data_IF_703879568900
#
_entry.id   IF_703879568900
#
_cell.length_a   1.000
_cell.length_b   1.000
_cell.length_c   1.000
_cell.angle_alpha   90.00
_cell.angle_beta   90.00
_cell.angle_gamma   90.00
#
_symmetry.space_group_name_H-M   'P 1'
#
loop_
_entity.id
_entity.type
_entity.pdbx_description
1 polymer ?
#
# COMPACT_ATOMS: atom_id res chain seq x y z
N UNK A 1 -27.21 4.78 -5.19
CA UNK A 1 -26.79 4.14 -3.95
C UNK A 1 -26.47 5.67 -2.95
N UNK A 2 -27.05 5.41 -1.61
CA UNK A 2 -26.71 6.41 -0.51
C UNK A 2 -25.09 6.57 -0.28
N UNK A 3 -23.91 7.06 -0.52
CA UNK A 3 -22.96 7.21 -0.06
C UNK A 3 -22.56 7.72 1.02
N UNK A 4 -23.14 8.23 1.97
CA UNK A 4 -22.97 8.53 3.12
C UNK A 4 -23.36 6.87 3.84
N UNK A 5 -24.50 6.61 3.58
CA UNK A 5 -25.07 5.10 4.47
C UNK A 5 -23.55 4.28 4.21
N UNK A 6 -22.41 4.15 3.03
CA UNK A 6 -22.13 3.17 3.40
C UNK A 6 -20.56 3.58 4.12
N UNK A 7 -20.24 4.60 4.13
CA UNK A 7 -18.79 5.29 4.89
C UNK A 7 -19.55 4.98 6.20
N UNK A 8 -20.61 5.46 6.65
CA UNK A 8 -21.12 5.09 8.38
C UNK A 8 -21.23 3.92 8.40
N UNK A 9 -21.82 2.98 8.25
CA UNK A 9 -21.88 1.62 7.97
C UNK A 9 -20.58 0.66 8.05
N UNK A 10 -19.56 1.23 7.37
CA UNK A 10 -18.48 0.57 7.39
C UNK A 10 -17.75 1.43 8.49
N UNK A 11 -17.99 2.61 9.00
CA UNK A 11 -16.80 2.65 10.31
C UNK A 11 -17.73 2.12 11.33
N UNK A 12 -19.10 1.95 11.28
CA UNK A 12 -19.68 1.36 12.66
C UNK A 12 -18.80 -0.35 12.84
N UNK A 13 -18.68 -0.72 11.82
CA UNK A 13 -18.53 -2.19 11.89
C UNK A 13 -17.10 -2.16 11.97
N UNK A 14 -16.44 -1.37 11.39
CA UNK A 14 -14.80 -0.98 12.13
C UNK A 14 -14.85 -0.88 13.34
N UNK A 15 -15.16 -0.56 14.14
CA UNK A 15 -15.47 0.53 15.41
C UNK A 15 -15.74 -0.78 16.25
N UNK A 16 -16.85 -1.25 16.05
CA UNK A 16 -17.76 -2.19 16.93
C UNK A 16 -16.40 -3.79 16.95
N UNK A 17 -16.11 -3.95 15.63
CA UNK A 17 -14.99 -5.24 15.61
C UNK A 17 -13.71 -4.63 15.99
N UNK A 18 -12.85 -4.98 17.35
CA UNK A 18 -11.45 -4.02 17.58
C UNK A 18 -10.67 -5.53 16.80
N UNK A 19 -11.17 -7.19 16.53
CA UNK A 19 -10.24 -8.00 16.01
C UNK A 19 -10.14 -8.08 14.26
N UNK A 20 -11.23 -6.92 13.72
CA UNK A 20 -10.91 -6.43 12.13
C UNK A 20 -9.63 -5.65 12.11
N UNK A 21 -9.05 -5.19 13.39
CA UNK A 21 -7.77 -4.12 12.93
C UNK A 21 -6.57 -4.73 13.24
N UNK A 22 -6.89 -6.38 14.08
CA UNK A 22 -6.01 -7.03 13.97
C UNK A 22 -5.51 -7.85 12.19
N UNK A 23 -6.73 -8.00 11.89
CA UNK A 23 -6.67 -8.53 10.63
C UNK A 23 -6.51 -7.74 9.49
N UNK A 24 -6.74 -6.49 9.63
CA UNK A 24 -6.20 -5.75 8.65
C UNK A 24 -4.48 -4.87 9.08
N UNK A 25 -3.98 -4.87 10.20
CA UNK A 25 -2.69 -5.38 11.00
C UNK A 25 -2.02 -6.22 9.98
N UNK A 26 -2.35 -7.74 10.15
CA UNK A 26 -1.65 -8.79 9.86
C UNK A 26 -1.93 -8.78 8.15
N UNK A 27 -3.11 -8.03 7.71
CA UNK A 27 -3.46 -8.35 6.08
C UNK A 27 -2.63 -7.15 5.54
N UNK A 28 -1.98 -6.51 5.69
CA UNK A 28 -1.21 -5.66 5.18
C UNK A 28 -1.42 -4.27 4.76
N UNK A 29 -2.63 -4.10 4.80
CA UNK A 29 -3.88 -2.90 4.16
C UNK A 29 -3.58 -2.84 2.95
N UNK A 30 -4.42 -2.93 2.65
CA UNK A 30 -5.06 -2.39 1.01
C UNK A 30 -4.94 -0.58 0.77
N UNK A 31 -3.39 -0.15 0.49
CA UNK A 31 -3.29 0.92 0.37
C UNK A 31 -3.73 1.06 -1.36
N UNK A 32 -4.61 2.22 -1.56
CA UNK A 32 -5.10 2.37 -2.64
C UNK A 32 -3.88 3.53 -3.42
N UNK A 33 -2.91 2.70 -3.88
CA UNK A 33 -1.54 2.89 -4.15
C UNK A 33 -0.18 1.74 -3.96
N UNK A 34 0.13 1.26 -4.76
CA UNK A 34 0.87 0.47 -4.92
C UNK A 34 2.34 1.41 -4.92
N UNK A 35 2.98 1.30 -3.50
CA UNK A 35 3.72 2.07 -2.66
C UNK A 35 3.67 1.70 -1.00
N UNK A 36 4.70 0.80 -0.96
CA UNK A 36 5.46 1.22 0.40
C UNK A 36 5.23 2.24 0.60
N UNK A 37 4.77 2.68 2.10
CA UNK A 37 4.88 4.06 2.54
C UNK A 37 6.01 4.71 2.40
N UNK A 38 5.91 5.80 1.66
CA UNK A 38 7.41 6.67 1.12
C UNK A 38 7.84 7.27 2.12
N UNK A 39 8.72 6.66 2.63
CA UNK A 39 9.96 7.35 3.53
C UNK A 39 10.09 8.35 2.82
N UNK A 40 9.52 9.40 2.99
CA UNK A 40 9.54 10.71 2.57
C UNK A 40 11.21 11.22 3.24
N UNK A 41 12.73 11.09 2.66
CA UNK A 41 13.49 11.95 2.47
C UNK A 41 12.97 13.03 1.22
N UNK A 42 13.19 13.89 1.85
CA UNK A 42 12.47 15.23 1.23
C UNK A 42 13.80 15.04 -0.29
N UNK A 43 13.37 14.79 -1.23
CA UNK A 43 13.81 14.95 -2.20
C UNK A 43 13.45 16.53 -3.32
N UNK A 44 14.86 17.32 -3.36
CA UNK A 44 14.04 18.90 -4.20
C UNK A 44 14.06 18.17 -5.52
N UNK A 45 13.07 19.25 -5.84
CA UNK A 45 12.36 18.79 -7.68
C UNK A 45 13.99 19.33 -8.20
N UNK A 46 13.80 19.41 -9.64
CA UNK A 46 14.63 20.03 -10.58
C UNK A 46 14.35 21.55 -10.84
N UNK A 47 15.33 22.59 -10.91
CA UNK A 47 15.29 24.12 -11.69
C UNK A 47 15.24 25.07 -10.54
N UNK A 48 16.40 25.27 -10.65
CA UNK A 48 17.21 26.76 -10.41
C UNK A 48 19.05 26.52 -9.95
N UNK A 49 19.77 27.59 -10.23
CA UNK A 49 21.18 27.26 -9.63
C UNK A 49 21.26 27.78 -8.02
N UNK A 50 20.81 26.79 -7.00
CA UNK A 50 21.13 26.46 -6.08
C UNK A 50 22.37 26.35 -5.87
N UNK A 51 23.29 26.97 -4.74
CA UNK A 51 24.64 26.84 -4.23
C UNK A 51 23.88 26.00 -3.08
N UNK A 52 23.83 24.56 -3.45
CA UNK A 52 23.53 23.70 -2.86
C UNK A 52 23.81 23.05 -1.98
N UNK A 53 23.92 23.83 -0.57
CA UNK A 53 23.33 23.57 0.60
C UNK A 53 22.68 22.02 0.74
N UNK A 54 22.66 21.07 -0.33
CA UNK A 54 22.31 19.89 0.24
C UNK A 54 22.37 19.88 1.55
N UNK A 55 21.82 18.99 2.66
CA UNK A 55 22.55 18.63 3.85
C UNK A 55 22.97 17.46 3.72
N UNK A 56 24.42 17.37 3.13
CA UNK A 56 26.05 16.43 3.23
C UNK A 56 25.44 16.20 4.74
N UNK A 57 25.60 15.29 5.33
CA UNK A 57 25.44 14.74 6.24
C UNK A 57 27.13 14.94 6.45
N UNK A 58 27.81 15.92 7.91
CA UNK A 58 28.60 16.58 8.05
C UNK A 58 29.73 15.78 7.46
N UNK A 59 31.13 15.81 6.82
CA UNK A 59 32.05 14.50 6.07
C UNK A 59 32.55 13.89 6.90
N UNK A 60 32.63 14.35 8.39
CA UNK A 60 32.94 13.70 9.65
C UNK A 60 31.94 12.44 10.64
N UNK A 61 30.76 12.69 9.73
CA UNK A 61 29.59 11.78 9.88
C UNK A 61 29.47 10.69 9.23
N UNK A 62 29.28 10.94 7.99
CA UNK A 62 29.44 9.97 6.30
C UNK A 62 31.04 9.17 6.87
N UNK A 63 32.12 9.64 7.30
CA UNK A 63 33.51 8.46 7.27
C UNK A 63 33.15 7.74 8.63
N UNK A 64 32.49 8.44 9.55
CA UNK A 64 32.02 7.65 11.31
C UNK A 64 31.22 6.70 10.93
N UNK A 65 30.00 7.13 9.84
CA UNK A 65 29.52 5.98 9.40
C UNK A 65 29.58 5.19 8.52
N UNK A 66 30.60 5.11 7.99
CA UNK A 66 31.32 3.93 7.19
C UNK A 66 32.33 2.99 7.68
N UNK A 67 32.91 3.62 8.86
CA UNK A 67 33.69 2.47 9.40
C UNK A 67 32.91 2.22 10.51
N UNK A 68 31.66 2.37 11.37
CA UNK A 68 30.71 1.89 11.96
C UNK A 68 30.44 0.59 11.14
N UNK A 69 30.07 0.96 10.24
CA UNK A 69 28.89 -0.04 8.89
C UNK A 69 29.89 -1.55 8.97
N UNK A 70 31.04 -1.21 8.80
CA UNK A 70 32.32 -2.01 8.44
C UNK A 70 32.36 -3.12 9.40
N UNK A 71 32.41 -2.45 10.82
CA UNK A 71 32.92 -2.84 12.12
C UNK A 71 31.45 -3.53 12.65
N UNK A 72 30.50 -3.15 12.59
CA UNK A 72 29.16 -3.46 13.34
C UNK A 72 28.43 -4.67 11.60
N UNK A 73 28.90 -5.13 11.23
CA UNK A 73 28.73 -5.66 10.03
C UNK A 73 27.92 -6.90 10.27
N UNK A 74 28.27 -8.01 11.69
CA UNK A 74 27.22 -8.86 12.16
C UNK A 74 26.29 -8.28 12.91
N UNK A 75 26.16 -7.38 13.59
CA UNK A 75 24.95 -7.13 14.39
C UNK A 75 24.11 -6.34 12.93
N UNK A 76 24.19 -5.64 12.14
CA UNK A 76 23.77 -5.26 10.80
C UNK A 76 22.81 -6.45 10.02
N UNK A 77 23.63 -7.56 9.76
CA UNK A 77 23.27 -9.02 9.11
C UNK A 77 22.14 -9.38 9.82
N UNK A 78 22.54 -9.52 11.18
CA UNK A 78 21.66 -10.20 11.94
C UNK A 78 20.28 -9.09 11.87
N UNK A 79 20.32 -8.11 11.93
CA UNK A 79 18.98 -6.97 11.75
C UNK A 79 18.41 -7.31 10.87
N UNK A 80 18.95 -7.37 9.14
CA UNK A 80 18.70 -7.87 8.05
C UNK A 80 18.10 -9.24 8.11
N UNK A 81 18.68 -10.09 8.44
CA UNK A 81 18.27 -11.29 8.79
C UNK A 81 16.92 -11.62 9.56
N UNK A 82 16.37 -10.73 10.65
CA UNK A 82 15.74 -11.15 11.53
C UNK A 82 14.25 -10.38 10.95
N UNK A 83 14.80 -8.86 10.20
CA UNK A 83 13.64 -8.39 9.19
C UNK A 83 13.30 -9.05 7.99
N UNK A 84 13.85 -9.61 7.52
CA UNK A 84 13.56 -10.69 6.54
C UNK A 84 12.76 -11.68 6.70
N UNK A 85 13.48 -12.15 7.65
CA UNK A 85 12.68 -13.46 8.29
C UNK A 85 10.56 -13.14 8.67
N UNK A 86 10.96 -11.64 9.47
CA UNK A 86 9.70 -10.96 9.94
C UNK A 86 8.65 -10.70 8.82
N UNK A 87 9.46 -10.26 7.61
CA UNK A 87 9.00 -9.89 6.42
C UNK A 87 8.29 -10.98 5.90
N UNK A 88 9.33 -12.28 5.70
CA UNK A 88 8.35 -13.53 5.08
C UNK A 88 7.21 -14.18 5.53
N UNK A 89 7.67 -14.07 6.89
CA UNK A 89 6.08 -14.46 8.19
C UNK A 89 5.05 -13.51 7.36
N UNK A 90 5.45 -11.94 7.90
CA UNK A 90 4.16 -10.90 7.29
C UNK A 90 3.75 -11.46 6.16
N UNK A 91 4.51 -11.62 5.09
CA UNK A 91 4.18 -11.71 3.88
C UNK A 91 2.80 -12.95 3.48
N UNK A 92 2.78 -14.16 4.16
CA UNK A 92 2.27 -15.23 4.49
C UNK A 92 0.79 -14.76 4.99
N UNK A 93 1.11 -14.42 6.55
CA UNK A 93 0.49 -14.07 7.24
C UNK A 93 -1.06 -12.65 6.32
N UNK A 94 -0.20 -12.05 5.99
CA UNK A 94 -0.95 -10.78 4.58
C UNK A 94 -2.16 -11.50 3.62
N UNK A 95 -1.29 -12.54 3.26
CA UNK A 95 -2.42 -13.32 1.85
C UNK A 95 -3.39 -14.03 2.67
N UNK A 96 -3.55 -14.77 3.83
CA UNK A 96 -4.50 -15.47 4.88
C UNK A 96 -5.30 -14.14 5.24
N UNK A 97 -4.89 -13.39 5.63
CA UNK A 97 -5.28 -12.27 6.62
C UNK A 97 -6.29 -11.24 5.28
N UNK A 98 -6.11 -11.28 4.47
CA UNK A 98 -6.58 -10.23 3.29
C UNK A 98 -8.47 -11.07 3.14
N UNK A 99 -8.27 -12.19 3.02
CA UNK A 99 -9.37 -13.29 2.76
C UNK A 99 -10.35 -13.52 3.96
N UNK A 100 -9.36 -13.43 4.84
CA UNK A 100 -10.12 -13.10 6.18
C UNK A 100 -11.11 -12.03 6.60
N UNK A 101 -10.36 -10.97 6.41
CA UNK A 101 -10.91 -9.60 6.61
C UNK A 101 -12.06 -9.88 5.58
N UNK A 102 -12.20 -9.67 4.09
CA UNK A 102 -13.20 -9.68 3.42
C UNK A 102 -14.01 -10.21 3.33
N UNK A 103 -13.79 -11.75 3.87
CA UNK A 103 -14.99 -12.38 4.33
C UNK A 103 -15.88 -11.88 5.75
N UNK A 104 -15.25 -11.54 6.69
CA UNK A 104 -15.83 -11.28 7.52
C UNK A 104 -16.63 -9.44 7.84
N UNK A 105 -16.18 -8.89 6.87
CA UNK A 105 -16.20 -8.23 6.18
C UNK A 105 -17.76 -8.27 6.22
N UNK A 106 -17.73 -9.08 5.22
CA UNK A 106 -18.79 -9.00 4.42
C UNK A 106 -20.15 -10.03 5.22
N UNK A 107 -19.78 -10.85 6.14
CA UNK A 107 -20.82 -11.73 6.80
C UNK A 107 -21.05 -10.63 8.11
N UNK A 108 -20.45 -9.54 8.58
CA UNK A 108 -20.71 -8.72 9.63
C UNK A 108 -22.14 -7.73 9.00
N UNK A 109 -21.54 -7.48 7.60
CA UNK A 109 -22.57 -6.18 7.02
C UNK A 109 -24.03 -7.13 7.07
N UNK A 110 -23.63 -8.50 6.94
CA UNK A 110 -24.95 -9.22 6.67
C UNK A 110 -25.72 -9.54 7.87
N UNK A 111 -25.15 -9.27 9.04
CA UNK A 111 -25.59 -9.21 10.62
C UNK A 111 -25.47 -10.77 10.92
N UNK A 112 -24.70 -11.60 10.61
CA UNK A 112 -24.20 -13.25 10.92
C UNK A 112 -23.24 -12.99 11.96
N UNK A 113 -23.85 -14.08 12.81
CA UNK A 113 -22.80 -13.92 14.31
C UNK A 113 -21.55 -14.94 13.24
N UNK A 114 -20.00 -14.05 12.92
CA UNK A 114 -18.88 -14.56 12.18
C UNK A 114 -17.82 -13.76 13.43
N UNK A 115 -17.04 -15.69 13.58
CA UNK A 115 -15.87 -15.05 14.99
C UNK A 115 -14.50 -15.72 14.34
N UNK A 116 -13.60 -15.16 14.67
CA UNK A 116 -12.06 -15.07 14.57
C UNK A 116 -11.54 -16.45 13.59
N UNK A 117 -11.83 -17.78 14.18
CA UNK A 117 -12.20 -19.14 13.81
C UNK A 117 -12.27 -19.37 12.18
N UNK A 118 -13.58 -18.74 11.91
CA UNK A 118 -14.38 -18.59 10.55
C UNK A 118 -13.78 -18.31 9.99
N UNK A 119 -13.00 -16.51 10.13
CA UNK A 119 -12.55 -15.84 9.22
C UNK A 119 -11.00 -16.33 8.85
N UNK A 120 -10.28 -16.69 10.35
CA UNK A 120 -9.44 -17.48 9.57
C UNK A 120 -9.21 -18.84 8.53
N UNK A 121 -10.31 -19.64 8.77
CA UNK A 121 -10.32 -20.60 8.18
C UNK A 121 -10.81 -20.58 6.37
N UNK A 122 -11.67 -19.36 6.30
CA UNK A 122 -11.72 -18.79 5.16
C UNK A 122 -11.16 -17.98 4.56
N UNK A 123 -9.87 -17.34 5.34
CA UNK A 123 -8.21 -16.82 4.48
C UNK A 123 -7.37 -18.11 3.94
N UNK A 124 -7.45 -19.10 4.75
CA UNK A 124 -6.46 -20.11 4.60
C UNK A 124 -7.26 -20.79 3.20
N UNK A 125 -8.50 -20.91 2.87
CA UNK A 125 -9.00 -21.40 1.56
C UNK A 125 -9.02 -20.59 0.62
N UNK A 126 -8.62 -19.12 0.51
CA UNK A 126 -8.77 -17.94 -0.24
C UNK A 126 -7.24 -17.57 -0.85
N UNK A 127 -6.26 -18.28 0.04
CA UNK A 127 -4.91 -17.93 0.21
C UNK A 127 -4.19 -17.92 -1.37
N UNK A 128 -4.28 -19.43 -1.61
CA UNK A 128 -3.78 -20.33 -3.02
C UNK A 128 -3.89 -19.02 -4.24
N UNK A 129 -5.43 -19.13 -4.36
CA UNK A 129 -5.99 -17.55 -5.56
C UNK A 129 -5.40 -16.28 -5.38
N UNK A 130 -5.12 -15.64 -3.98
CA UNK A 130 -4.68 -14.16 -3.57
C UNK A 130 -3.37 -14.42 -3.76
N UNK A 131 -2.49 -15.48 -3.39
CA UNK A 131 -1.23 -15.55 -3.81
C UNK A 131 -1.18 -15.91 -5.57
N UNK A 132 -1.49 -15.93 -6.22
CA UNK A 132 -1.46 -16.28 -7.95
C UNK A 132 -1.94 -15.28 -8.18
N UNK A 133 -2.58 -14.12 -7.74
CA UNK A 133 -3.29 -12.60 -7.80
C UNK A 133 -2.13 -11.82 -7.86
N UNK A 134 -1.85 -11.74 -6.60
CA UNK A 134 -0.90 -11.58 -6.08
C UNK A 134 0.59 -11.28 -6.98
N UNK A 135 1.38 -12.86 -7.29
CA UNK A 135 2.44 -13.04 -8.19
C UNK A 135 2.10 -12.65 -9.51
N UNK A 136 1.25 -12.59 -9.89
CA UNK A 136 0.49 -11.79 -11.82
C UNK A 136 0.65 -10.35 -11.51
N UNK A 137 0.39 -9.84 -10.19
CA UNK A 137 0.68 -8.17 -10.22
C UNK A 137 2.31 -7.74 -10.22
N UNK A 138 2.77 -8.56 -9.49
CA UNK A 138 4.45 -8.10 -9.46
C UNK A 138 5.10 -8.94 -10.72
N UNK A 139 4.37 -10.20 -11.50
CA UNK A 139 4.97 -10.22 -12.77
C UNK A 139 4.54 -8.66 -14.04
N UNK A 140 3.20 -8.57 -13.67
CA UNK A 140 2.97 -7.40 -14.05
C UNK A 140 3.69 -5.93 -13.70
N UNK A 141 3.87 -5.64 -13.00
CA UNK A 141 4.53 -4.51 -12.66
C UNK A 141 6.28 -4.68 -12.87
N UNK A 142 6.57 -5.56 -12.56
CA UNK A 142 8.33 -5.33 -13.23
C UNK A 142 8.46 -4.68 -14.65
N UNK A 143 7.99 -5.19 -15.64
CA UNK A 143 8.62 -4.38 -17.29
C UNK A 143 7.93 -3.12 -16.72
N UNK A 144 6.68 -2.61 -15.73
CA UNK A 144 6.35 -0.97 -16.05
C UNK A 144 7.96 -0.57 -15.20
N UNK A 145 8.37 -0.93 -13.91
CA UNK A 145 9.56 -0.59 -13.05
C UNK A 145 10.43 -0.38 -14.18
N UNK A 146 10.46 -1.30 -14.68
CA UNK A 146 12.17 -1.62 -15.84
C UNK A 146 11.81 -0.59 -16.88
N UNK A 147 10.94 -0.04 -17.53
CA UNK A 147 10.17 0.76 -18.43
C UNK A 147 10.93 2.08 -17.59
N UNK A 148 10.51 2.66 -16.46
CA UNK A 148 10.86 3.89 -15.89
C UNK A 148 12.50 4.01 -15.33
N UNK A 149 12.92 2.63 -14.71
CA UNK A 149 14.08 2.66 -14.41
C UNK A 149 15.03 3.14 -15.69
N UNK A 150 14.60 2.36 -17.08
CA UNK A 150 15.23 2.44 -18.12
C UNK A 150 15.37 3.93 -18.71
N UNK A 151 14.05 4.56 -18.10
CA UNK A 151 14.16 6.01 -18.76
C UNK A 151 14.89 6.80 -17.73
N UNK A 152 14.99 6.98 -16.06
CA UNK A 152 15.75 7.12 -15.31
C UNK A 152 17.14 7.00 -15.88
N UNK A 153 17.69 5.85 -15.88
CA UNK A 153 18.95 5.90 -16.32
C UNK A 153 19.61 6.14 -17.92
N UNK A 154 18.80 6.43 -18.66
CA UNK A 154 19.00 7.17 -20.25
C UNK A 154 19.30 8.57 -20.02
N UNK A 155 18.11 9.43 -19.05
CA UNK A 155 18.54 10.52 -18.17
C UNK A 155 19.62 10.78 -17.91
N UNK A 156 19.93 9.59 -16.81
CA UNK A 156 21.04 9.79 -16.04
C UNK A 156 22.74 9.95 -17.00
N UNK A 157 22.90 8.81 -17.71
CA UNK A 157 23.89 8.96 -18.86
C UNK A 157 23.72 9.97 -19.48
N UNK A 158 22.81 10.54 -19.94
CA UNK A 158 22.85 11.40 -21.03
C UNK A 158 23.28 12.82 -19.88
N UNK A 159 23.33 13.14 -18.83
CA UNK A 159 23.52 14.16 -18.38
C UNK A 159 25.38 14.03 -18.28
N UNK A 160 26.02 13.02 -17.23
CA UNK A 160 27.08 12.74 -17.56
C UNK A 160 27.58 12.73 -18.61
N UNK A 161 27.05 12.48 -19.92
CA UNK A 161 28.00 12.72 -21.13
C UNK A 161 27.40 14.09 -21.60
N UNK A 162 26.86 15.22 -21.07
CA UNK A 162 27.12 16.29 -21.99
C UNK A 162 26.03 16.61 -22.60
N UNK A 163 25.32 15.57 -23.19
CA UNK A 163 24.57 15.65 -24.65
C UNK A 163 22.74 16.01 -24.13
N UNK A 164 22.84 17.15 -24.30
CA UNK A 164 21.33 18.20 -24.34
C UNK A 164 20.04 17.03 -25.30
N UNK A 165 20.36 16.42 -26.01
CA UNK A 165 19.82 16.07 -26.80
C UNK A 165 18.93 14.47 -25.96
N UNK A 166 19.96 13.62 -25.72
CA UNK A 166 19.25 12.58 -24.18
C UNK A 166 18.57 13.03 -22.96
N UNK A 167 18.55 14.06 -22.96
CA UNK A 167 18.28 14.73 -21.62
C UNK A 167 16.60 15.30 -22.20
N UNK A 168 16.24 15.78 -23.18
CA UNK A 168 15.42 16.46 -24.05
C UNK A 168 14.20 14.88 -24.61
N UNK A 169 14.91 13.95 -24.80
CA UNK A 169 14.36 12.66 -25.40
C UNK A 169 13.83 12.09 -24.18
N UNK A 170 14.86 11.75 -23.30
CA UNK A 170 13.95 11.49 -21.75
C UNK A 170 12.94 11.91 -21.24
N UNK A 171 13.22 13.06 -21.16
CA UNK A 171 12.00 14.00 -20.70
C UNK A 171 10.59 13.89 -21.64
N UNK A 172 10.65 14.39 -23.00
CA UNK A 172 9.31 13.95 -23.96
C UNK A 172 9.11 12.62 -23.58
N UNK A 173 10.04 11.49 -23.55
CA UNK A 173 9.25 10.31 -23.02
C UNK A 173 8.70 9.83 -21.49
N UNK A 174 9.67 10.37 -20.69
CA UNK A 174 8.68 10.71 -19.23
C UNK A 174 7.70 10.92 -19.76
N UNK A 175 7.21 12.60 -20.03
CA UNK A 175 5.92 12.99 -20.33
C UNK A 175 4.64 12.19 -20.69
N UNK A 176 5.24 11.27 -21.58
CA UNK A 176 4.06 10.33 -22.31
C UNK A 176 3.66 9.08 -21.15
N UNK A 177 4.81 8.17 -20.76
CA UNK A 177 5.02 7.05 -20.59
C UNK A 177 4.79 7.17 -19.55
N UNK A 178 4.94 7.90 -18.23
CA UNK A 178 4.54 8.15 -17.09
C UNK A 178 3.06 8.66 -16.46
N UNK A 179 2.16 9.31 -16.93
CA UNK A 179 0.70 9.54 -16.75
C UNK A 179 -0.24 8.33 -17.95
N UNK A 180 0.77 7.81 -18.58
CA UNK A 180 0.05 6.68 -19.24
C UNK A 180 0.14 5.28 -18.65
N UNK A 181 1.17 4.82 -17.77
CA UNK A 181 1.94 4.13 -16.66
C UNK A 181 0.90 4.44 -15.60
N UNK A 182 0.59 5.94 -15.32
CA UNK A 182 0.21 6.20 -13.72
C UNK A 182 -1.32 6.26 -13.91
N UNK A 183 -2.20 6.20 -14.96
CA UNK A 183 -3.63 5.62 -15.28
C UNK A 183 -3.80 4.07 -15.79
N UNK A 184 -2.72 3.22 -15.63
CA UNK A 184 -3.06 1.49 -15.83
C UNK A 184 -3.05 1.94 -14.95
N UNK A 185 -1.76 1.55 -14.11
CA UNK A 185 -1.46 1.58 -12.27
C UNK A 185 -2.62 1.89 -11.81
N UNK A 186 -3.76 3.13 -12.12
CA UNK A 186 -4.58 3.07 -11.03
C UNK A 186 -5.91 2.22 -11.71
N UNK A 187 -6.19 2.18 -12.62
CA UNK A 187 -7.44 0.89 -13.47
C UNK A 187 -6.64 -0.20 -12.99
N UNK A 188 -5.48 -0.59 -12.98
CA UNK A 188 -5.20 -2.37 -12.65
C UNK A 188 -5.27 -2.39 -10.81
N UNK A 189 -5.02 -0.92 -10.67
CA UNK A 189 -5.48 -1.04 -8.90
C UNK A 189 -6.51 -0.86 -8.07
N UNK A 190 -7.79 -0.58 -8.89
CA UNK A 190 -9.13 -0.63 -8.85
C UNK A 190 -9.64 -2.23 -9.20
N UNK A 191 -9.03 -2.74 -10.27
CA UNK A 191 -9.43 -3.75 -10.83
C UNK A 191 -9.02 -4.77 -10.00
N UNK A 192 -7.60 -4.93 -8.74
CA UNK A 192 -7.05 -5.58 -8.11
C UNK A 192 -8.04 -5.88 -6.99
N UNK A 193 -8.52 -4.82 -6.48
CA UNK A 193 -9.73 -4.47 -5.17
C UNK A 193 -10.38 -5.45 -5.53
N UNK A 194 -11.45 -5.27 -6.87
CA UNK A 194 -12.79 -6.17 -7.13
C UNK A 194 -12.41 -7.38 -7.54
N UNK A 195 -11.14 -7.64 -7.80
CA UNK A 195 -10.79 -9.28 -8.37
C UNK A 195 -10.64 -10.25 -6.90
N UNK A 196 -10.11 -9.49 -5.70
CA UNK A 196 -9.47 -10.06 -4.67
C UNK A 196 -11.11 -10.13 -3.88
N UNK A 197 -12.34 -9.48 -3.99
CA UNK A 197 -13.66 -10.06 -3.80
C UNK A 197 -14.37 -11.03 -4.36
N UNK A 198 -14.28 -11.17 -5.51
CA UNK A 198 -15.12 -11.92 -6.59
C UNK A 198 -14.09 -13.59 -6.21
N UNK A 199 -12.95 -13.04 -5.76
CA UNK A 199 -12.09 -14.55 -4.93
C UNK A 199 -12.69 -14.88 -4.18
N UNK A 200 -12.90 -14.42 -3.22
CA UNK A 200 -13.47 -14.50 -1.30
C UNK A 200 -14.58 -14.79 -1.53
N UNK A 201 -15.17 -13.87 -2.33
CA UNK A 201 -16.95 -14.05 -1.93
C UNK A 201 -17.49 -14.70 -2.31
N UNK A 202 -17.08 -14.97 -4.12
CA UNK A 202 -17.77 -15.29 -5.44
C UNK A 202 -16.53 -16.69 -5.69
N UNK A 203 -15.71 -17.41 -4.78
CA UNK A 203 -14.80 -18.57 -4.99
C UNK A 203 -14.72 -18.56 -6.56
N UNK A 204 -14.10 -17.29 -7.30
CA UNK A 204 -13.65 -17.67 -8.79
C UNK A 204 -11.97 -17.99 -8.51
N UNK A 205 -11.73 -18.44 -9.61
CA UNK A 205 -10.18 -18.30 -10.04
C UNK A 205 -9.52 -17.02 -10.44
N UNK A 206 -8.22 -17.27 -10.44
CA UNK A 206 -7.69 -15.63 -10.74
C UNK A 206 -7.88 -15.14 -11.97
N UNK A 207 -7.96 -15.73 -13.28
CA UNK A 207 -8.40 -15.28 -14.51
C UNK A 207 -9.99 -15.05 -14.59
N UNK A 208 -10.87 -15.70 -13.89
CA UNK A 208 -12.43 -15.76 -13.85
C UNK A 208 -12.60 -13.94 -12.90
N UNK A 209 -11.79 -13.53 -11.97
CA UNK A 209 -12.00 -12.64 -11.53
C UNK A 209 -11.29 -11.26 -11.70
N UNK A 210 -10.30 -11.22 -12.30
CA UNK A 210 -9.87 -10.23 -13.55
C UNK A 210 -10.96 -10.19 -14.55
N UNK A 211 -11.16 -10.71 -15.06
CA UNK A 211 -12.34 -10.56 -16.42
C UNK A 211 -13.51 -10.21 -15.72
N UNK A 212 -13.79 -10.08 -14.12
CA UNK A 212 -15.21 -10.30 -13.96
C UNK A 212 -14.89 -8.39 -13.36
N UNK A 213 -13.79 -8.08 -12.92
CA UNK A 213 -13.46 -6.90 -12.52
C UNK A 213 -13.20 -5.61 -13.55
N UNK A 214 -12.82 -6.31 -14.67
CA UNK A 214 -12.41 -5.78 -15.96
C UNK A 214 -14.30 -5.11 -16.87
N UNK A 215 -14.85 -6.09 -16.79
CA UNK A 215 -16.28 -6.17 -16.98
C UNK A 215 -16.87 -5.20 -15.92
N UNK A 216 -16.55 -5.10 -14.94
CA UNK A 216 -17.42 -4.41 -13.96
C UNK A 216 -16.99 -2.72 -14.03
N UNK A 217 -15.50 -3.21 -14.51
CA UNK A 217 -15.04 -0.96 -14.77
C UNK A 217 -15.29 -0.10 -15.67
N UNK A 218 -15.55 -1.42 -16.89
CA UNK A 218 -16.41 -1.30 -18.43
C UNK A 218 -17.52 -0.47 -18.00
N UNK A 219 -18.23 -1.55 -17.31
CA UNK A 219 -20.13 -1.38 -17.42
C UNK A 219 -20.39 -0.24 -16.18
N UNK A 220 -19.82 0.72 -15.37
CA UNK A 220 -19.91 1.63 -14.57
C UNK A 220 -18.80 1.98 -14.27
N UNK A 221 -18.35 2.89 -14.97
CA UNK A 221 -17.39 3.44 -14.58
C UNK A 221 -17.27 5.04 -13.74
N UNK A 222 -18.52 5.80 -13.89
CA UNK A 222 -18.90 6.49 -12.86
C UNK A 222 -19.09 6.56 -11.82
N UNK A 223 -19.83 4.96 -11.53
CA UNK A 223 -19.72 4.66 -9.98
C UNK A 223 -18.21 4.46 -9.12
N UNK A 224 -17.70 3.42 -10.08
CA UNK A 224 -16.57 3.13 -9.58
C UNK A 224 -15.35 4.41 -9.49
N UNK A 225 -15.46 5.10 -10.28
CA UNK A 225 -14.60 6.63 -10.14
C UNK A 225 -15.03 7.30 -8.68
N UNK A 226 -16.48 7.19 -8.70
CA UNK A 226 -16.70 7.92 -7.15
C UNK A 226 -16.06 7.02 -5.95
N UNK A 227 -16.26 5.99 -5.52
CA UNK A 227 -16.09 4.96 -4.71
C UNK A 227 -14.33 5.27 -4.72
N UNK A 228 -13.72 5.09 -5.99
CA UNK A 228 -12.28 5.53 -5.73
C UNK A 228 -12.02 6.87 -5.43
N UNK A 229 -12.83 7.99 -5.57
CA UNK A 229 -12.33 9.42 -5.28
C UNK A 229 -12.71 9.52 -3.82
N UNK A 230 -13.51 8.78 -3.61
CA UNK A 230 -13.89 8.70 -1.90
C UNK A 230 -12.78 8.15 -1.11
N UNK A 231 -12.31 7.12 -1.33
CA UNK A 231 -11.27 6.22 -1.15
C UNK A 231 -9.79 6.76 -1.15
N UNK A 232 -9.90 8.03 -2.19
CA UNK A 232 -8.55 8.80 -2.41
C UNK A 232 -8.60 9.64 -1.02
N UNK A 233 -9.84 10.49 -0.78
CA UNK A 233 -9.79 11.14 0.50
C UNK A 233 -9.82 11.06 1.44
N UNK A 234 -10.60 9.30 1.87
CA UNK A 234 -10.51 8.11 3.13
C UNK A 234 -9.05 8.33 3.46
N UNK A 235 -7.76 8.12 1.99
CA UNK A 235 -6.78 7.23 1.99
C UNK A 235 -5.70 8.23 2.62
N UNK A 236 -5.78 10.12 1.82
CA UNK A 236 -5.46 11.22 2.56
C UNK A 236 -5.71 11.60 4.22
N UNK A 237 -6.83 11.70 4.22
CA UNK A 237 -7.29 11.81 5.70
C UNK A 237 -6.88 10.75 6.85
N UNK A 238 -6.77 9.25 6.59
CA UNK A 238 -6.12 8.44 7.07
C UNK A 238 -4.23 8.47 7.25
N UNK A 239 -3.71 8.69 6.03
CA UNK A 239 -2.36 8.22 5.45
C UNK A 239 -2.43 9.91 6.80
N UNK A 240 -2.85 10.98 6.49
CA UNK A 240 -2.14 12.40 7.77
C UNK A 240 -2.30 11.80 9.08
N UNK A 241 -3.64 11.23 9.51
CA UNK A 241 -3.34 11.01 10.88
C UNK A 241 -2.57 9.59 11.47
N UNK A 242 -1.87 9.27 9.88
CA UNK A 242 -1.57 8.11 10.17
C UNK A 242 0.13 8.47 10.72
N UNK A 243 0.23 9.33 9.91
CA UNK A 243 2.05 10.19 9.35
C UNK A 243 1.76 11.16 10.65
N UNK A 244 0.84 11.37 11.55
CA UNK A 244 1.06 12.35 12.67
C UNK A 244 1.18 11.45 13.62
N UNK A 245 0.94 10.51 13.83
CA UNK A 245 0.94 9.31 15.15
C UNK A 245 2.04 8.33 15.15
N UNK A 246 2.56 8.66 13.84
CA UNK A 246 3.99 7.71 13.78
C UNK A 246 5.17 9.37 14.14
N UNK A 247 4.63 10.50 13.76
CA UNK A 247 5.71 11.34 14.13
C UNK A 247 5.51 11.56 15.73
N UNK A 248 4.65 11.50 16.06
CA UNK A 248 4.99 11.43 17.66
C UNK A 248 5.16 10.08 18.32
N UNK A 249 5.24 9.17 17.72
CA UNK A 249 5.89 8.03 18.53
C UNK A 249 7.42 8.18 17.94
N UNK A 250 7.89 9.24 17.40
CA UNK A 250 9.17 8.98 16.65
C UNK A 250 9.76 9.67 17.75
N UNK A 251 9.22 10.68 18.68
CA UNK A 251 10.23 11.30 19.36
C UNK A 251 10.59 11.10 20.70
N UNK A 252 10.09 10.07 20.83
CA UNK A 252 10.65 8.60 22.09
C UNK A 252 11.87 8.19 21.86
N UNK A 253 11.80 8.04 20.38
CA UNK A 253 13.09 7.32 19.94
C UNK A 253 14.20 8.25 19.74
N UNK A 254 13.92 9.81 18.62
CA UNK A 254 15.05 10.71 18.75
C UNK A 254 15.46 11.22 20.16
N UNK A 255 14.86 11.36 21.73
CA UNK A 255 14.80 11.61 22.65
C UNK A 255 15.62 10.41 23.17
N UNK A 256 15.98 9.35 23.04
CA UNK A 256 16.45 8.05 23.82
C UNK A 256 17.87 8.61 22.74
N UNK A 257 17.84 8.60 21.17
CA UNK A 257 18.97 8.65 20.36
C UNK A 257 20.01 9.89 20.70
N UNK A 258 18.72 10.62 21.27
CA UNK A 258 19.74 11.93 21.63
C UNK A 258 20.62 11.59 22.95
N UNK A 259 19.89 11.17 23.93
CA UNK A 259 20.72 10.95 25.37
C UNK A 259 21.66 9.32 25.16
N UNK A 260 21.87 9.09 24.20
CA UNK A 260 22.89 7.83 23.65
C UNK A 260 24.45 8.44 23.48
N UNK A 261 23.67 9.18 22.19
CA UNK A 261 25.02 10.07 22.03
C UNK A 261 25.49 10.69 22.27
N UNK A 262 24.64 12.09 23.53
CA UNK A 262 25.35 12.37 24.53
C UNK A 262 26.20 11.86 25.88
N UNK A 263 25.70 10.39 25.53
CA UNK A 263 26.35 9.46 27.05
C UNK A 263 27.26 8.61 26.44
N UNK A 264 27.42 7.87 25.17
CA UNK A 264 28.25 7.27 24.73
C UNK A 264 29.03 7.44 23.32
N UNK A 265 28.56 8.67 22.78
CA UNK A 265 29.36 9.00 21.48
C UNK A 265 28.06 8.32 20.10
N UNK A 266 28.72 8.75 19.07
CA UNK A 266 28.25 8.47 17.62
C UNK A 266 28.00 6.85 17.73
N UNK A 267 29.48 6.01 17.84
CA UNK A 267 28.82 5.02 17.39
C UNK A 267 28.25 3.39 18.48
N UNK A 268 28.03 4.40 20.09
CA UNK A 268 26.53 3.81 20.70
C UNK A 268 25.29 4.49 20.47
N UNK A 269 24.76 5.95 19.80
CA UNK A 269 23.99 5.76 19.21
C UNK A 269 23.58 5.65 17.59
N UNK A 270 24.83 5.11 17.10
CA UNK A 270 24.08 4.19 15.93
C UNK A 270 23.81 2.81 16.20
N UNK A 271 24.21 2.27 17.07
CA UNK A 271 23.86 1.04 16.90
C UNK A 271 22.21 0.67 17.66
N UNK A 272 22.37 2.18 18.54
CA UNK A 272 21.37 2.24 19.77
C UNK A 272 19.75 2.29 17.64
N UNK A 273 20.23 3.57 17.26
CA UNK A 273 19.76 3.48 16.46
C UNK A 273 18.98 2.57 15.69
N UNK A 274 20.18 1.66 14.68
CA UNK A 274 19.81 0.78 14.11
C UNK A 274 18.27 -0.36 14.71
N UNK A 275 19.04 -0.61 15.81
CA UNK A 275 17.49 -1.39 17.05
C UNK A 275 16.63 -0.48 16.66
N UNK A 276 16.50 0.80 17.25
CA UNK A 276 15.36 1.67 17.73
C UNK A 276 14.44 1.71 16.50
N UNK A 277 14.66 1.86 15.19
CA UNK A 277 14.57 1.69 14.11
C UNK A 277 13.99 0.88 13.51
N UNK A 278 14.02 -0.54 14.31
CA UNK A 278 13.40 -1.92 14.21
C UNK A 278 12.26 -1.85 14.34
N UNK A 279 12.28 -1.67 15.66
CA UNK A 279 10.56 -1.14 17.04
C UNK A 279 9.62 0.04 15.94
N UNK A 280 10.55 1.22 15.64
CA UNK A 280 9.83 1.89 14.78
C UNK A 280 9.01 1.38 13.50
N UNK A 281 9.57 0.70 12.83
CA UNK A 281 9.51 0.12 11.41
C UNK A 281 8.01 -0.97 11.93
N UNK A 282 7.99 -1.96 13.07
CA UNK A 282 7.18 -2.77 13.40
C UNK A 282 6.20 -2.03 14.03
N UNK A 283 6.32 -0.77 14.94
CA UNK A 283 4.91 -0.47 15.20
C UNK A 283 4.28 0.78 13.83
N UNK A 284 5.22 1.31 12.99
CA UNK A 284 4.50 1.74 12.13
C UNK A 284 3.62 0.88 11.09
N UNK A 285 3.85 -0.38 11.32
CA UNK A 285 3.29 -1.54 10.51
C UNK A 285 2.31 -2.09 10.94
N UNK A 286 1.83 -2.19 12.04
CA UNK A 286 0.61 -1.75 13.05
C UNK A 286 -0.11 -0.84 13.00
N UNK A 287 0.23 0.11 12.85
CA UNK A 287 -0.49 1.74 12.33
C UNK A 287 -1.26 1.64 11.34
N UNK A 288 -0.46 1.21 10.22
CA UNK A 288 -0.86 1.62 8.66
C UNK A 288 -1.77 0.38 8.46
N UNK A 289 -1.89 -0.84 9.02
CA UNK A 289 -3.04 -2.04 9.04
C UNK A 289 -4.05 -1.75 9.71
N UNK A 290 -4.18 -0.71 10.75
CA UNK A 290 -5.47 -0.01 11.11
C UNK A 290 -6.14 0.49 10.19
N UNK A 291 -5.43 1.44 9.41
CA UNK A 291 -5.94 2.25 8.16
C UNK A 291 -6.81 1.09 7.43
N UNK A 292 -5.57 -0.02 6.71
CA UNK A 292 -5.96 -0.84 5.74
C UNK A 292 -7.17 -2.03 5.96
N UNK A 293 -7.73 -2.34 7.11
CA UNK A 293 -9.27 -2.83 7.83
C UNK A 293 -9.66 -2.10 7.50
N UNK A 294 -9.65 -0.54 7.70
CA UNK A 294 -10.65 0.69 7.13
C UNK A 294 -11.04 0.27 5.85
N UNK A 295 -10.50 0.48 4.87
CA UNK A 295 -10.22 0.73 3.68
C UNK A 295 -10.60 -0.70 3.11
N UNK A 296 -10.64 -1.81 3.44
CA UNK A 296 -10.79 -3.33 3.10
C UNK A 296 -12.32 -3.33 3.39
N UNK A 297 -12.93 -2.94 4.40
CA UNK A 297 -14.22 -3.23 5.07
C UNK A 297 -15.23 -1.85 4.48
N UNK A 298 -14.35 -0.91 3.81
CA UNK A 298 -14.95 -0.11 2.91
C UNK A 298 -15.28 -0.52 1.53
N UNK A 299 -14.09 -1.01 1.17
CA UNK A 299 -14.78 -1.30 -0.22
C UNK A 299 -15.37 -2.98 -0.60
N UNK A 300 -15.31 -3.76 0.37
CA UNK A 300 -16.12 -4.61 0.57
C UNK A 300 -17.37 -4.56 1.05
N UNK A 301 -18.31 -3.44 1.67
CA UNK A 301 -19.74 -2.70 1.31
C UNK A 301 -19.91 -2.41 0.38
N UNK A 302 -19.16 -1.71 -0.23
CA UNK A 302 -19.20 -0.92 -1.72
C UNK A 302 -19.75 -1.94 -2.58
N UNK A 303 -18.78 -3.32 -2.92
CA UNK A 303 -19.28 -4.09 -3.58
C UNK A 303 -20.17 -4.57 -3.45
N UNK A 304 -20.64 -5.06 -2.74
CA UNK A 304 -21.79 -5.67 -2.42
C UNK A 304 -22.78 -5.14 -3.28
N UNK A 305 -23.28 -3.69 -2.61
CA UNK A 305 -24.11 -2.54 -3.50
C UNK A 305 -23.97 -2.17 -4.73
N UNK A 306 -22.73 -2.94 -5.32
CA UNK A 306 -22.73 -2.67 -6.48
C UNK A 306 -22.99 -3.32 -7.29
N UNK A 307 -23.25 -4.65 -6.66
CA UNK A 307 -23.83 -5.81 -7.43
C UNK A 307 -25.72 -6.19 -6.95
N UNK A 308 -26.34 -5.51 -5.82
CA UNK A 308 -27.71 -5.60 -5.70
C UNK A 308 -28.07 -4.23 -6.24
N UNK A 309 -28.13 -3.18 -6.59
CA UNK A 309 -28.76 -2.69 -7.52
C UNK A 309 -28.84 -2.48 -8.65
N UNK A 310 -30.79 -3.11 -9.10
CA UNK A 310 -30.68 -3.81 -10.57
C UNK A 310 -30.33 -2.95 -11.04
N UNK A 311 -29.90 -3.27 -12.88
CA UNK A 311 -30.16 -2.53 -14.07
C UNK A 311 -31.79 -2.13 -14.17
N UNK A 312 -31.70 -0.63 -14.02
CA UNK A 312 -32.87 0.19 -14.38
C UNK A 312 -33.95 -0.77 -15.43
N UNK A 313 -34.90 -0.94 -14.90
CA UNK A 313 -35.45 -1.87 -15.57
C UNK A 313 -36.17 -1.20 -17.25
N UNK A 314 -35.38 -2.15 -18.53
CA UNK A 314 -35.75 -1.79 -19.72
C UNK A 314 -37.40 -1.58 -19.74
N UNK A 315 -38.00 -1.11 -19.81
CA UNK A 315 -39.55 -0.75 -19.91
C UNK A 315 -39.84 -1.85 -21.10
N UNK A 316 -40.62 -3.38 -20.05
CA UNK A 316 -40.76 -3.78 -21.25
C UNK A 316 -41.83 -3.47 -22.47
N UNK A 317 -41.58 -4.30 -23.67
CA UNK A 317 -41.93 -3.77 -24.66
C UNK A 317 -43.67 -3.69 -25.00
N UNK A 318 -44.30 -2.07 -24.87
CA UNK A 318 -45.58 -2.30 -24.60
C UNK A 318 -46.26 -3.77 -25.74
N UNK A 319 -46.69 -5.09 -25.16
CA UNK A 319 -47.77 -5.63 -26.01
C UNK A 319 -48.53 -4.85 -27.21
N UNK A 320 -48.68 -5.14 -28.42
CA UNK A 320 -49.78 -4.77 -29.20
C UNK A 320 -50.74 -5.61 -29.13
N UNK A 321 -52.08 -5.48 -28.65
CA UNK A 321 -53.14 -6.40 -28.40
C UNK A 321 -53.67 -6.21 -29.16
#
# INVERSE_FOLDING_TARGET
MRYGEVVQRSLLVFWRYRYLWLLGALGGGESVGGGFGNFGVAGQGPGGPSDTGTGSLPDQLSTQFGQWFLTDLPLLAALLALLALFGVVYFFLSCVSVGATVRAAAEHDAERPFGLGLAWRAGRQSFLPILGLRLLGVLIALPAVALVAGLVALATISEINGSGDGIVTAALAAVIVVPLLGLAALLLGVAWTLATRSIVLEQQGVRGALRRAFGQLSRQPGRVALLWLITLGAGIFSGLAAGIAAGVLLLPFVAILAATYAAAGVDAALSAGAVMLLFYVVAVVFLNGAVGSFLTTYWTVAFRRLDQEPKAAVPAPAGSV
#
